data_IF_330950113545
#
_entry.id   IF_330950113545
#
_cell.length_a   1.000
_cell.length_b   1.000
_cell.length_c   1.000
_cell.angle_alpha   90.00
_cell.angle_beta   90.00
_cell.angle_gamma   90.00
#
_symmetry.space_group_name_H-M   'P 1'
#
loop_
_entity.id
_entity.type
_entity.pdbx_description
1 polymer ?
#
# COMPACT_ATOMS: atom_id res chain seq x y z
N UNK A 1 25.56 9.93 -13.58
CA UNK A 1 24.18 8.92 -14.42
C UNK A 1 23.00 9.49 -13.56
N UNK A 2 23.30 9.51 -12.27
CA UNK A 2 21.73 10.22 -11.76
C UNK A 2 21.36 11.20 -12.09
N UNK A 3 22.51 12.29 -11.98
CA UNK A 3 21.58 14.10 -12.57
C UNK A 3 20.82 14.03 -13.73
N UNK A 4 21.79 12.94 -14.58
CA UNK A 4 21.28 12.68 -15.81
C UNK A 4 19.69 12.40 -15.77
N UNK A 5 19.21 10.89 -15.17
CA UNK A 5 18.27 10.28 -15.08
C UNK A 5 17.26 11.54 -14.08
N UNK A 6 17.82 11.99 -13.47
CA UNK A 6 16.89 12.93 -12.73
C UNK A 6 16.23 14.42 -13.52
N UNK A 7 16.60 14.51 -14.28
CA UNK A 7 16.78 15.38 -15.13
C UNK A 7 16.08 15.56 -16.64
N UNK A 8 16.03 14.12 -16.68
CA UNK A 8 15.21 13.49 -17.79
C UNK A 8 13.81 12.25 -17.20
N UNK A 9 13.36 11.98 -15.95
CA UNK A 9 12.19 11.39 -15.34
C UNK A 9 11.00 12.56 -15.54
N UNK A 10 9.71 11.98 -15.86
CA UNK A 10 9.04 12.50 -15.95
C UNK A 10 7.93 13.34 -14.83
N UNK A 11 7.44 14.80 -14.76
CA UNK A 11 6.53 14.70 -14.00
C UNK A 11 6.11 13.62 -12.84
N UNK A 12 6.32 13.27 -11.80
CA UNK A 12 5.56 12.89 -10.54
C UNK A 12 6.73 10.98 -10.69
N UNK A 13 7.61 11.12 -11.56
CA UNK A 13 8.42 9.77 -11.46
C UNK A 13 9.78 10.24 -10.50
N UNK A 14 10.16 9.92 -9.28
CA UNK A 14 11.08 10.27 -8.09
C UNK A 14 11.87 9.19 -8.61
N UNK A 15 13.16 10.33 -8.91
CA UNK A 15 14.51 9.36 -9.02
C UNK A 15 15.68 9.15 -8.05
N UNK A 16 15.67 8.05 -7.13
CA UNK A 16 16.81 7.75 -5.89
C UNK A 16 18.46 7.59 -6.29
N UNK A 17 18.91 7.84 -5.60
CA UNK A 17 20.24 7.08 -5.69
C UNK A 17 20.71 6.63 -4.34
N UNK A 18 21.30 5.81 -4.23
CA UNK A 18 21.55 4.87 -2.64
C UNK A 18 22.81 5.77 -2.38
N UNK A 19 22.83 6.34 -1.23
CA UNK A 19 23.89 7.28 -0.12
C UNK A 19 24.95 6.70 -0.15
N UNK A 20 26.25 7.26 0.47
CA UNK A 20 27.51 6.49 0.24
C UNK A 20 27.44 5.30 1.34
N UNK A 21 27.02 5.68 2.33
CA UNK A 21 27.10 4.55 3.52
C UNK A 21 25.54 3.60 3.90
N UNK A 22 24.95 3.75 2.47
CA UNK A 22 23.27 3.19 2.68
C UNK A 22 24.00 1.50 2.54
N UNK A 23 23.02 0.48 3.41
CA UNK A 23 23.00 -0.75 2.71
C UNK A 23 22.83 -0.94 1.80
N UNK A 24 23.87 -2.07 0.95
CA UNK A 24 23.22 -2.00 -0.47
C UNK A 24 21.75 -2.55 -0.57
N UNK A 25 21.07 -1.53 -1.73
CA UNK A 25 19.97 -1.79 -2.65
C UNK A 25 19.76 -2.66 -2.97
N UNK A 26 20.66 -3.44 -3.48
CA UNK A 26 20.34 -4.40 -4.94
C UNK A 26 20.24 -5.47 -3.86
N UNK A 27 21.51 -5.98 -2.91
CA UNK A 27 21.78 -7.05 -1.76
C UNK A 27 20.20 -7.46 -1.49
N UNK A 28 20.16 -6.24 -0.51
CA UNK A 28 18.60 -6.27 0.40
C UNK A 28 17.19 -6.35 -0.42
N UNK A 29 17.77 -6.47 -1.50
CA UNK A 29 15.90 -6.55 -2.56
C UNK A 29 16.17 -7.64 -3.32
N UNK A 30 17.17 -8.70 -3.40
CA UNK A 30 17.61 -9.99 -4.41
C UNK A 30 17.59 -9.85 -5.64
N UNK A 31 18.15 -8.63 -6.15
CA UNK A 31 18.11 -8.18 -7.23
C UNK A 31 19.67 -8.21 -8.38
N UNK A 32 19.80 -8.39 -9.22
CA UNK A 32 21.11 -8.05 -9.89
C UNK A 32 21.26 -7.06 -10.31
N UNK A 33 22.39 -6.88 -11.04
CA UNK A 33 22.58 -5.93 -12.02
C UNK A 33 21.59 -6.00 -13.66
N UNK A 34 21.07 -4.73 -14.05
CA UNK A 34 20.36 -4.87 -15.26
C UNK A 34 18.75 -6.02 -14.70
N UNK A 35 18.66 -5.75 -13.81
CA UNK A 35 17.02 -6.18 -13.23
C UNK A 35 16.30 -5.46 -12.95
N UNK A 36 14.86 -5.65 -13.83
CA UNK A 36 13.65 -4.52 -12.82
C UNK A 36 12.71 -5.51 -11.83
N UNK A 37 13.13 -5.27 -10.54
CA UNK A 37 11.99 -5.14 -9.56
C UNK A 37 10.63 -4.31 -9.64
N UNK A 38 9.73 -4.83 -10.01
CA UNK A 38 8.50 -4.10 -9.80
C UNK A 38 7.37 -4.39 -8.69
N UNK A 39 7.64 -3.57 -7.96
CA UNK A 39 6.20 -3.59 -6.96
C UNK A 39 4.96 -3.04 -6.83
N UNK A 40 3.84 -3.48 -6.41
CA UNK A 40 2.82 -3.05 -6.45
C UNK A 40 2.34 -1.63 -5.25
N UNK A 41 1.36 -1.23 -5.26
CA UNK A 41 1.13 -0.03 -4.09
C UNK A 41 0.43 -0.77 -2.98
N UNK A 42 0.66 -1.87 -2.46
CA UNK A 42 1.13 -2.53 -1.27
C UNK A 42 2.33 -2.72 -0.66
N UNK A 43 3.28 -2.92 -2.23
CA UNK A 43 5.04 -3.01 -1.55
C UNK A 43 5.02 -4.60 -1.85
N UNK A 44 4.01 -5.33 -2.72
CA UNK A 44 4.20 -6.57 -3.11
C UNK A 44 5.27 -6.77 -4.70
N UNK A 45 6.23 -7.70 -4.34
CA UNK A 45 7.35 -7.88 -5.99
C UNK A 45 6.22 -8.60 -6.62
N UNK A 46 6.26 -8.04 -7.44
CA UNK A 46 4.72 -8.72 -8.70
C UNK A 46 5.79 -9.08 -9.78
N UNK A 47 6.38 -8.48 -10.11
CA UNK A 47 7.49 -9.34 -10.94
C UNK A 47 9.43 -8.61 -10.99
N UNK A 48 9.74 -9.73 -11.13
CA UNK A 48 11.53 -10.15 -11.39
C UNK A 48 11.59 -10.31 -12.47
N UNK A 49 11.79 -9.10 -13.55
CA UNK A 49 12.49 -9.46 -14.56
C UNK A 49 13.71 -9.18 -14.62
N UNK A 50 14.85 -10.15 -15.16
CA UNK A 50 15.73 -10.55 -15.49
C UNK A 50 16.32 -10.85 -16.60
N UNK A 51 17.99 -10.94 -17.17
CA UNK A 51 18.30 -10.64 -18.52
C UNK A 51 17.51 -12.26 -19.24
N UNK A 52 17.54 -12.36 -20.57
CA UNK A 52 17.10 -11.08 -21.32
C UNK A 52 16.10 -10.25 -21.63
N UNK A 53 15.13 -10.65 -21.07
CA UNK A 53 13.81 -9.90 -21.02
C UNK A 53 14.07 -8.57 -20.52
N UNK A 54 14.87 -8.42 -19.38
CA UNK A 54 14.89 -6.70 -19.13
C UNK A 54 15.49 -6.07 -20.47
N UNK A 55 16.01 -6.37 -21.65
CA UNK A 55 16.02 -5.44 -22.83
C UNK A 55 15.14 -4.53 -22.87
N UNK A 56 15.35 -3.36 -22.54
CA UNK A 56 13.92 -1.88 -22.74
C UNK A 56 13.74 -1.87 -24.43
N UNK A 57 14.58 -2.63 -25.29
CA UNK A 57 13.83 -2.58 -26.95
C UNK A 57 12.69 -3.93 -26.79
N UNK A 58 12.56 -4.79 -25.89
CA UNK A 58 11.65 -5.56 -25.62
C UNK A 58 10.61 -5.14 -24.46
N UNK A 59 9.32 -5.88 -25.18
CA UNK A 59 7.82 -4.81 -23.90
C UNK A 59 7.82 -5.44 -23.04
N UNK A 60 8.16 -6.32 -22.10
CA UNK A 60 7.98 -7.11 -21.48
C UNK A 60 8.12 -6.12 -20.09
N UNK A 61 9.12 -5.07 -19.62
CA UNK A 61 9.11 -4.32 -18.61
C UNK A 61 8.09 -3.54 -18.41
N UNK A 62 7.54 -2.55 -19.76
CA UNK A 62 6.56 -1.92 -20.18
C UNK A 62 5.04 -2.94 -19.51
N UNK A 63 5.11 -3.99 -20.08
CA UNK A 63 4.22 -4.62 -19.95
C UNK A 63 3.60 -4.93 -18.64
N UNK A 64 4.86 -5.38 -17.63
CA UNK A 64 4.65 -5.56 -16.50
C UNK A 64 3.91 -4.55 -15.65
N UNK A 65 4.83 -3.44 -15.89
CA UNK A 65 4.02 -2.15 -15.26
C UNK A 65 3.14 -1.87 -15.32
N UNK A 66 2.97 -1.66 -16.34
CA UNK A 66 1.28 -1.87 -16.89
C UNK A 66 -0.10 -2.84 -16.25
N UNK A 67 0.70 -4.09 -16.24
CA UNK A 67 -0.28 -5.10 -15.40
C UNK A 67 -0.03 -4.54 -14.03
N UNK A 68 1.03 -4.49 -13.41
CA UNK A 68 1.17 -3.99 -11.72
C UNK A 68 0.22 -2.69 -11.43
N UNK A 69 -0.05 -1.95 -12.26
CA UNK A 69 -0.78 -0.66 -12.32
C UNK A 69 -1.98 -0.66 -12.34
N UNK A 70 -2.49 -1.26 -13.25
CA UNK A 70 -3.58 -1.50 -13.76
C UNK A 70 -4.35 -2.31 -12.99
N UNK A 71 -4.09 -3.12 -12.68
CA UNK A 71 -4.81 -4.35 -11.73
C UNK A 71 -4.55 -4.13 -9.85
N UNK A 72 -5.30 -5.11 -9.57
CA UNK A 72 -5.77 -4.83 -8.05
C UNK A 72 -4.88 -6.08 -7.50
N UNK A 73 -3.66 -6.69 -7.37
CA UNK A 73 -2.63 -7.93 -7.40
C UNK A 73 -2.90 -7.71 -6.16
N UNK A 74 -2.55 -6.92 -5.17
CA UNK A 74 -2.54 -6.80 -3.63
C UNK A 74 -4.41 -6.94 -2.90
N UNK A 75 -5.30 -6.52 -3.75
CA UNK A 75 -6.46 -6.37 -3.25
C UNK A 75 -6.76 -5.24 -2.64
N UNK A 76 -5.78 -4.25 -2.44
CA UNK A 76 -6.51 -3.11 -2.36
C UNK A 76 -7.88 -2.55 -1.90
N UNK A 77 -8.22 -2.99 -0.77
CA UNK A 77 -9.38 -1.87 -0.63
C UNK A 77 -9.13 -0.61 -0.18
N UNK A 78 -9.56 1.02 -0.84
CA UNK A 78 -8.92 1.54 -0.13
C UNK A 78 -10.05 2.28 0.78
N UNK A 79 -9.40 1.97 2.07
CA UNK A 79 -9.88 2.34 3.17
C UNK A 79 -9.87 3.73 3.72
N UNK A 80 -11.42 4.26 3.26
CA UNK A 80 -11.46 5.86 3.44
C UNK A 80 -11.59 6.20 4.61
N UNK A 81 -10.42 6.20 5.51
CA UNK A 81 -10.80 6.43 6.94
C UNK A 81 -10.55 8.06 7.18
N UNK A 82 -12.10 8.39 7.17
CA UNK A 82 -12.58 9.92 6.91
C UNK A 82 -12.46 10.02 8.95
N UNK A 83 -10.90 10.50 8.91
CA UNK A 83 -10.71 10.98 10.37
C UNK A 83 -12.35 11.77 10.94
N UNK A 84 -12.58 11.54 11.67
CA UNK A 84 -14.01 12.69 12.32
C UNK A 84 -12.72 13.47 12.60
N UNK A 85 -13.54 15.12 12.36
CA UNK A 85 -12.87 16.53 12.56
C UNK A 85 -12.52 15.60 13.77
N UNK A 86 -11.34 15.90 14.52
CA UNK A 86 -11.06 15.99 15.99
C UNK A 86 -11.77 17.61 16.16
N UNK A 87 -12.94 18.08 16.57
CA UNK A 87 -12.97 19.45 17.04
C UNK A 87 -12.29 19.15 18.12
N UNK A 88 -11.25 19.92 18.36
CA UNK A 88 -10.66 20.44 19.68
C UNK A 88 -11.79 21.34 20.37
N UNK A 89 -12.83 20.52 20.86
CA UNK A 89 -13.24 20.94 22.57
C UNK A 89 -11.89 21.68 23.30
N UNK A 90 -12.24 23.27 22.88
CA UNK A 90 -11.61 23.92 24.34
C UNK A 90 -12.24 23.95 25.48
N UNK A 91 -11.96 23.53 26.29
CA UNK A 91 -12.52 23.35 27.70
C UNK A 91 -12.57 24.84 27.74
N UNK A 92 -13.65 25.51 27.90
CA UNK A 92 -13.86 26.77 28.70
C UNK A 92 -14.20 25.78 29.81
N UNK A 93 -13.96 26.07 31.26
CA UNK A 93 -13.94 25.98 32.17
C UNK A 93 -15.46 26.86 32.74
N UNK A 94 -16.60 26.47 33.22
CA UNK A 94 -17.30 27.19 34.08
C UNK A 94 -18.40 26.22 34.66
N UNK A 95 -18.13 26.59 36.13
CA UNK A 95 -18.07 25.56 36.87
C UNK A 95 -20.22 25.50 37.43
N UNK A 96 -20.87 24.95 37.61
CA UNK A 96 -21.58 24.36 38.87
C UNK A 96 -21.99 23.16 38.77
N UNK A 97 -22.14 22.68 39.96
CA UNK A 97 -23.07 21.40 40.41
C UNK A 97 -24.39 20.99 40.06
N UNK A 98 -24.73 19.89 39.89
CA UNK A 98 -25.66 19.08 40.36
C UNK A 98 -25.82 17.46 39.22
N UNK A 99 -25.70 16.83 40.24
CA UNK A 99 -26.32 15.28 39.03
C UNK A 99 -27.88 14.63 39.44
N UNK A 100 -27.93 14.16 38.75
CA UNK A 100 -29.04 12.83 38.89
C UNK A 100 -28.74 11.59 37.83
N UNK A 101 -29.44 10.23 38.43
CA UNK A 101 -29.04 9.19 38.39
C UNK A 101 -30.14 8.84 37.48
N UNK A 102 -29.83 7.62 36.50
CA UNK A 102 -30.25 7.08 35.78
C UNK A 102 -30.33 5.61 34.87
N UNK A 103 -30.25 4.73 35.18
CA UNK A 103 -31.26 4.05 34.37
C UNK A 103 -30.21 3.06 32.89
N UNK A 104 -29.70 1.61 32.94
CA UNK A 104 -30.04 0.66 32.59
C UNK A 104 -30.60 0.65 31.29
N UNK A 105 -29.99 0.11 29.93
CA UNK A 105 -30.90 -1.14 29.15
C UNK A 105 -30.07 -1.86 28.20
N UNK A 106 -29.98 -3.45 28.79
CA UNK A 106 -29.24 -4.27 27.78
C UNK A 106 -30.20 -4.66 26.46
N UNK A 107 -29.64 -5.67 25.78
CA UNK A 107 -30.03 -6.92 25.11
C UNK A 107 -29.84 -6.56 23.57
N UNK A 108 -29.42 -7.13 22.57
CA UNK A 108 -29.19 -9.14 22.70
C UNK A 108 -28.43 -9.35 20.95
N UNK A 109 -27.30 -9.94 21.37
CA UNK A 109 -27.17 -11.14 19.68
C UNK A 109 -28.11 -11.79 19.47
N UNK A 110 -28.26 -11.98 18.22
CA UNK A 110 -29.06 -12.51 17.41
C UNK A 110 -27.52 -13.46 15.96
N UNK A 111 -26.97 -14.28 16.13
CA UNK A 111 -26.55 -15.02 14.84
C UNK A 111 -27.45 -15.97 14.32
N UNK A 112 -27.64 -16.19 12.66
CA UNK A 112 -28.10 -16.88 12.06
C UNK A 112 -26.99 -17.64 11.07
N UNK A 113 -27.27 -18.75 10.97
CA UNK A 113 -26.20 -20.42 10.98
C UNK A 113 -26.49 -20.91 9.50
N UNK A 114 -25.67 -20.60 8.18
CA UNK A 114 -25.00 -21.38 7.36
C UNK A 114 -26.05 -22.26 5.89
N UNK A 115 -25.30 -23.17 5.29
CA UNK A 115 -24.39 -23.32 4.76
C UNK A 115 -24.57 -23.44 3.31
N UNK A 116 -23.29 -23.45 2.30
CA UNK A 116 -22.85 -24.92 1.47
C UNK A 116 -21.39 -24.45 1.38
N UNK A 117 -20.91 -25.46 0.97
CA UNK A 117 -19.47 -26.04 0.57
C UNK A 117 -19.45 -26.76 -0.89
N UNK A 118 -18.37 -26.29 -1.54
CA UNK A 118 -17.70 -27.03 -2.61
C UNK A 118 -16.24 -26.55 -2.48
N UNK A 119 -15.41 -27.50 -2.14
CA UNK A 119 -14.00 -27.93 -2.60
C UNK A 119 -13.52 -28.61 -4.25
N UNK A 120 -12.58 -27.47 -4.60
CA UNK A 120 -12.43 -28.25 -5.68
C UNK A 120 -10.80 -28.13 -5.79
N UNK A 121 -10.03 -28.94 -5.50
CA UNK A 121 -8.53 -29.00 -5.91
C UNK A 121 -8.64 -29.25 -7.44
N UNK A 122 -7.27 -28.83 -8.28
CA UNK A 122 -6.07 -29.26 -9.19
C UNK A 122 -4.90 -28.21 -9.37
#
# INVERSE_FOLDING_TARGET
MYSELKRRAPAGVPVYQQAPLQNDVWDALDGDKDDFLIYDRCGLLTFHIVLPHSFLTNPYVEAAIRVTYLTNICNCTVSIHYAPNKTHSASLSDGNSTGVNGTTLVNQTTSVTTPNQSDHHH
#
